data_IF_678966439156
#
_entry.id   IF_678966439156
#
_cell.length_a   1.000
_cell.length_b   1.000
_cell.length_c   1.000
_cell.angle_alpha   90.00
_cell.angle_beta   90.00
_cell.angle_gamma   90.00
#
_symmetry.space_group_name_H-M   'P 1'
#
loop_
_entity.id
_entity.type
_entity.pdbx_description
1 polymer ?
#
# COMPACT_ATOMS: atom_id res chain seq x y z
N UNK A 1 1.04 -17.50 1.93
CA UNK A 1 1.59 -15.92 1.30
C UNK A 1 2.57 -16.34 0.25
N UNK A 2 2.53 -16.07 -1.05
CA UNK A 2 3.64 -15.78 -1.68
C UNK A 2 4.57 -14.77 -1.76
N UNK A 3 5.54 -14.45 -1.22
CA UNK A 3 6.19 -13.00 -0.72
C UNK A 3 6.75 -13.31 -2.27
N UNK A 4 7.22 -11.98 -3.15
CA UNK A 4 8.35 -11.59 -4.40
C UNK A 4 9.32 -10.78 -3.62
N UNK A 5 10.56 -11.14 -4.19
CA UNK A 5 11.62 -10.35 -4.35
C UNK A 5 11.80 -10.05 -5.28
N UNK A 6 11.49 -8.64 -5.83
CA UNK A 6 12.11 -8.39 -7.40
C UNK A 6 13.84 -8.18 -7.31
N UNK A 7 14.36 -7.60 -6.27
CA UNK A 7 15.61 -7.66 -6.63
C UNK A 7 16.27 -8.98 -5.71
N UNK A 8 15.94 -9.71 -5.93
CA UNK A 8 16.25 -11.42 -4.84
C UNK A 8 16.41 -10.60 -3.52
N UNK A 9 17.17 -11.67 -2.45
CA UNK A 9 17.39 -11.57 -1.58
C UNK A 9 18.74 -10.68 -1.03
N UNK A 10 18.22 -9.74 0.25
CA UNK A 10 19.91 -9.25 0.15
C UNK A 10 20.81 -9.94 0.05
N UNK A 11 22.00 -9.25 0.20
CA UNK A 11 23.83 -10.19 0.53
C UNK A 11 23.76 -10.11 2.20
N UNK A 12 24.33 -11.54 2.38
CA UNK A 12 23.88 -11.47 3.75
C UNK A 12 24.44 -11.03 4.83
N UNK A 13 25.73 -10.12 4.81
CA UNK A 13 26.11 -9.07 5.32
C UNK A 13 25.91 -8.04 5.17
N UNK A 14 24.62 -7.84 4.29
CA UNK A 14 24.34 -6.43 3.93
C UNK A 14 23.04 -5.90 5.19
N UNK A 15 23.48 -4.41 6.11
CA UNK A 15 22.66 -3.94 6.63
C UNK A 15 21.47 -2.98 5.48
N UNK A 16 20.29 -4.14 5.80
CA UNK A 16 19.19 -3.43 5.32
C UNK A 16 17.85 -3.02 5.80
N UNK A 17 17.18 -2.00 5.34
CA UNK A 17 15.51 -1.94 5.82
C UNK A 17 14.73 -2.41 4.82
N UNK A 18 13.42 -2.88 5.07
CA UNK A 18 12.16 -3.40 4.20
C UNK A 18 11.17 -3.04 4.10
N UNK A 19 10.75 -2.85 3.07
CA UNK A 19 9.54 -2.02 3.01
C UNK A 19 8.81 -3.22 1.92
N UNK A 20 7.06 -3.24 2.45
CA UNK A 20 6.53 -4.58 1.68
C UNK A 20 5.44 -3.53 0.84
N UNK A 21 5.26 -3.94 -0.21
CA UNK A 21 3.95 -3.15 -1.13
C UNK A 21 3.38 -3.78 -2.47
N UNK A 22 2.03 -3.31 -2.22
CA UNK A 22 1.41 -4.27 -3.60
C UNK A 22 1.61 -3.53 -4.81
N UNK A 23 1.88 -4.32 -5.48
CA UNK A 23 2.10 -4.11 -7.42
C UNK A 23 1.65 -4.65 -8.08
N UNK A 24 0.94 -4.01 -9.24
CA UNK A 24 0.30 -4.41 -10.40
C UNK A 24 1.35 -4.10 -11.65
N UNK A 25 2.03 -4.71 -12.21
CA UNK A 25 2.50 -4.15 -14.23
C UNK A 25 1.58 -4.32 -14.76
N UNK A 26 1.58 -3.47 -15.87
CA UNK A 26 1.04 -3.02 -16.88
C UNK A 26 1.87 -3.90 -18.04
N UNK A 27 1.33 -4.42 -19.25
CA UNK A 27 1.70 -4.97 -20.25
C UNK A 27 0.58 -4.68 -21.84
N UNK A 28 1.43 -4.82 -22.92
CA UNK A 28 1.26 -4.77 -23.83
C UNK A 28 0.46 -5.74 -24.97
N UNK A 29 -1.42 -5.84 -24.70
CA UNK A 29 -1.72 -6.49 -25.38
C UNK A 29 -1.61 -6.33 -27.21
N UNK A 30 -1.66 -4.85 -26.89
CA UNK A 30 -1.94 -4.84 -28.77
C UNK A 30 -1.21 -3.26 -28.88
N UNK A 31 -0.43 -2.95 -28.80
CA UNK A 31 0.58 -1.62 -29.24
C UNK A 31 -0.47 -0.72 -30.36
N UNK A 32 -0.70 -0.98 -31.54
CA UNK A 32 -1.64 -0.48 -32.72
C UNK A 32 -2.94 -0.32 -32.16
N UNK A 33 -3.47 -0.89 -31.62
CA UNK A 33 -4.90 -0.83 -30.81
C UNK A 33 -4.96 0.34 -29.26
N UNK A 34 -3.79 0.55 -29.06
CA UNK A 34 -3.26 0.80 -27.47
C UNK A 34 -4.54 0.25 -26.43
N UNK A 35 -4.22 -1.30 -26.71
CA UNK A 35 -5.01 -2.22 -25.69
C UNK A 35 -3.67 -2.57 -24.74
N UNK A 36 -4.15 -2.56 -23.26
CA UNK A 36 -3.04 -2.86 -22.30
C UNK A 36 -3.60 -3.32 -21.15
N UNK A 37 -2.94 -4.40 -20.93
CA UNK A 37 -3.86 -4.94 -19.81
C UNK A 37 -2.68 -4.78 -18.46
N UNK A 38 -3.30 -5.76 -17.54
CA UNK A 38 -2.41 -5.72 -16.09
C UNK A 38 -2.09 -6.60 -15.48
N UNK A 39 -1.37 -6.69 -14.65
CA UNK A 39 -1.41 -8.01 -13.89
C UNK A 39 -1.97 -8.01 -12.56
N UNK A 40 -2.41 -9.21 -12.26
CA UNK A 40 -3.01 -9.39 -10.81
C UNK A 40 -2.02 -8.86 -9.50
N UNK A 41 -2.63 -8.08 -8.32
CA UNK A 41 -1.48 -7.69 -7.84
C UNK A 41 -1.24 -8.69 -6.87
N UNK A 42 0.45 -8.47 -6.36
CA UNK A 42 1.00 -9.14 -6.35
C UNK A 42 1.83 -8.37 -4.43
N UNK A 43 2.41 -9.52 -3.81
CA UNK A 43 2.67 -8.68 -2.89
C UNK A 43 4.62 -8.59 -3.00
N UNK A 44 5.01 -7.58 -3.18
CA UNK A 44 6.77 -7.17 -3.07
C UNK A 44 6.90 -6.94 -2.13
N UNK A 45 8.23 -7.76 -1.63
CA UNK A 45 9.06 -7.03 -0.28
C UNK A 45 10.22 -6.90 -1.37
N UNK A 46 10.45 -5.36 -0.96
CA UNK A 46 12.04 -5.14 -1.01
C UNK A 46 13.01 -4.71 0.03
N UNK A 47 14.05 -4.41 -0.07
CA UNK A 47 15.55 -4.11 1.05
C UNK A 47 16.01 -3.30 0.12
N UNK A 48 16.58 -2.08 1.26
CA UNK A 48 17.13 -0.68 0.70
C UNK A 48 18.42 -0.95 1.58
N UNK A 49 19.73 -0.78 1.19
CA UNK A 49 21.09 -0.56 2.33
C UNK A 49 20.74 0.29 3.08
N UNK A 50 21.51 0.24 4.19
CA UNK A 50 21.42 1.52 5.12
C UNK A 50 22.89 1.98 4.56
N UNK A 51 22.90 2.98 4.41
CA UNK A 51 24.08 4.37 4.43
C UNK A 51 24.46 4.41 5.95
N UNK A 52 23.96 4.48 7.00
CA UNK A 52 24.25 5.05 8.13
C UNK A 52 23.48 5.13 9.33
N UNK A 53 23.72 4.24 10.69
CA UNK A 53 22.55 4.06 11.56
C UNK A 53 23.20 5.17 12.65
N UNK A 54 21.49 5.47 13.23
CA UNK A 54 22.24 6.56 14.61
C UNK A 54 21.23 6.12 15.81
N UNK A 55 21.30 6.33 16.73
CA UNK A 55 20.79 5.22 18.01
C UNK A 55 18.97 5.58 17.97
N UNK A 56 18.18 6.62 16.86
CA UNK A 56 16.96 6.64 16.53
C UNK A 56 16.40 6.30 15.54
N UNK A 57 17.31 6.34 14.45
CA UNK A 57 17.09 5.77 13.23
C UNK A 57 18.44 5.02 12.12
N UNK A 58 17.56 5.67 10.99
CA UNK A 58 18.95 5.08 9.42
C UNK A 58 18.57 6.14 8.93
N UNK A 59 19.69 5.96 7.84
CA UNK A 59 19.88 7.03 6.84
C UNK A 59 19.59 6.30 5.68
N UNK A 60 18.69 6.22 4.72
CA UNK A 60 18.31 4.94 3.64
C UNK A 60 17.71 5.84 2.25
N UNK A 61 18.50 5.25 0.91
CA UNK A 61 18.19 6.09 -0.19
C UNK A 61 18.25 7.65 0.19
N UNK A 62 19.69 7.88 0.60
CA UNK A 62 19.49 9.33 0.72
C UNK A 62 18.39 10.15 1.95
N UNK A 63 17.69 9.17 2.69
CA UNK A 63 16.93 10.03 3.21
C UNK A 63 16.89 9.42 4.95
N UNK A 64 16.41 9.99 5.85
CA UNK A 64 16.75 9.88 7.12
C UNK A 64 15.54 8.91 7.57
N UNK A 65 15.77 7.93 8.31
CA UNK A 65 14.15 7.03 8.69
C UNK A 65 14.20 7.25 9.84
N UNK A 66 13.43 7.39 10.68
CA UNK A 66 13.10 7.24 12.37
C UNK A 66 12.59 5.60 12.67
N UNK A 67 13.22 4.93 12.92
CA UNK A 67 12.53 3.74 13.47
C UNK A 67 11.66 3.53 14.49
N UNK A 68 11.86 4.14 15.33
CA UNK A 68 11.05 4.37 16.24
C UNK A 68 9.68 5.22 15.81
N UNK A 69 9.43 5.72 15.07
CA UNK A 69 8.34 6.13 14.30
C UNK A 69 7.11 5.24 13.95
N UNK A 70 6.07 6.20 14.85
CA UNK A 70 4.02 4.83 14.41
C UNK A 70 4.15 4.45 12.91
N UNK A 71 4.26 5.58 11.98
CA UNK A 71 4.50 5.72 10.48
C UNK A 71 5.75 5.71 10.04
N UNK A 72 6.56 4.53 9.76
CA UNK A 72 7.63 4.16 9.24
C UNK A 72 7.68 4.44 7.46
N UNK A 73 8.69 4.56 7.00
CA UNK A 73 8.68 4.14 5.96
C UNK A 73 9.43 3.08 5.57
N UNK A 74 10.15 2.62 6.40
CA UNK A 74 10.65 1.23 6.14
C UNK A 74 10.95 0.86 7.81
N UNK A 75 10.66 -0.98 7.54
CA UNK A 75 10.80 -1.16 8.64
C UNK A 75 12.42 -2.57 8.88
N UNK A 76 12.46 -2.86 10.29
CA UNK A 76 13.98 -3.38 10.69
C UNK A 76 13.86 -4.77 10.26
N UNK A 77 12.39 -5.33 9.75
CA UNK A 77 12.25 -6.88 9.62
C UNK A 77 11.43 -7.06 8.60
N UNK A 78 11.48 -7.89 7.78
CA UNK A 78 10.20 -8.49 6.72
C UNK A 78 9.27 -8.66 7.42
N UNK A 79 8.74 -9.34 9.02
CA UNK A 79 7.67 -9.52 9.63
C UNK A 79 7.00 -7.90 9.78
N UNK A 80 7.67 -7.07 10.24
CA UNK A 80 7.22 -5.89 10.35
C UNK A 80 6.79 -4.88 9.49
N UNK A 81 7.80 -5.11 8.16
CA UNK A 81 7.18 -4.77 6.83
C UNK A 81 6.15 -5.49 6.58
N UNK A 82 5.42 -6.13 6.57
CA UNK A 82 4.05 -7.19 6.31
C UNK A 82 3.08 -6.43 7.28
N UNK A 83 3.54 -6.22 8.28
CA UNK A 83 2.56 -5.54 9.55
C UNK A 83 2.62 -4.75 8.94
N UNK A 84 3.15 -3.45 8.84
CA UNK A 84 3.00 -2.08 8.55
C UNK A 84 1.84 -2.33 7.14
N UNK A 85 2.58 -2.90 6.25
CA UNK A 85 1.51 -3.06 5.06
C UNK A 85 0.16 -3.19 5.13
N UNK A 86 -0.27 -4.43 6.00
CA UNK A 86 -1.14 -4.63 6.48
C UNK A 86 -1.97 -3.48 7.07
N UNK A 87 -0.87 -2.89 8.38
CA UNK A 87 -2.36 -1.87 8.96
C UNK A 87 -2.63 -0.41 8.08
N UNK A 88 -1.58 -0.35 6.84
CA UNK A 88 -1.97 1.08 6.03
C UNK A 88 -2.62 0.48 4.97
N UNK A 89 -3.14 -1.17 4.71
CA UNK A 89 -4.01 -1.22 3.97
C UNK A 89 -5.52 -1.22 4.45
N UNK A 90 -5.40 -1.64 5.95
CA UNK A 90 -6.82 -1.92 6.68
C UNK A 90 -7.39 -0.48 7.02
N UNK A 91 -6.51 0.51 7.16
CA UNK A 91 -6.51 1.81 7.65
C UNK A 91 -7.11 2.61 6.05
N UNK A 92 -6.74 2.36 5.16
CA UNK A 92 -6.93 2.50 3.22
C UNK A 92 -8.24 2.44 3.49
N UNK A 93 -8.87 0.84 2.87
CA UNK A 93 -9.76 0.33 3.30
C UNK A 93 -11.06 0.93 3.87
N UNK A 94 -10.90 1.35 5.28
CA UNK A 94 -11.67 2.18 6.18
C UNK A 94 -11.69 3.72 5.81
N UNK A 95 -11.26 4.47 5.27
CA UNK A 95 -10.72 5.72 4.62
C UNK A 95 -11.75 5.48 3.53
N UNK A 96 -11.58 4.54 2.62
CA UNK A 96 -12.22 4.42 1.22
C UNK A 96 -14.04 4.24 1.58
N UNK A 97 -14.33 3.36 2.18
CA UNK A 97 -15.19 3.08 3.22
C UNK A 97 -16.30 4.07 3.53
N UNK A 98 -15.64 4.93 4.25
CA UNK A 98 -15.92 6.49 4.47
C UNK A 98 -16.62 7.13 3.67
N UNK A 99 -15.20 7.07 2.87
CA UNK A 99 -15.92 7.84 1.73
C UNK A 99 -16.74 7.66 0.56
N UNK A 100 -17.18 6.55 0.35
CA UNK A 100 -18.30 5.83 -0.29
C UNK A 100 -19.11 5.94 0.37
N UNK A 101 -19.71 5.76 1.62
CA UNK A 101 -20.74 6.06 2.62
C UNK A 101 -21.13 7.61 2.52
N UNK A 102 -20.54 8.13 2.26
CA UNK A 102 -20.44 9.59 1.83
C UNK A 102 -20.96 10.12 0.95
N UNK A 103 -20.50 9.62 -0.57
CA UNK A 103 -20.75 10.03 -1.63
C UNK A 103 -22.36 9.13 -1.68
N UNK A 104 -22.80 8.22 -1.16
CA UNK A 104 -23.76 6.95 -1.55
C UNK A 104 -24.91 7.81 -0.82
N UNK A 105 -24.86 8.91 0.39
CA UNK A 105 -25.68 9.69 1.08
C UNK A 105 -26.13 10.89 0.51
N UNK A 106 -24.91 11.61 -0.45
CA UNK A 106 -25.17 12.69 -1.24
C UNK A 106 -25.98 12.44 -2.60
N UNK A 107 -25.60 11.26 -3.05
CA UNK A 107 -26.13 10.87 -3.98
C UNK A 107 -27.71 10.67 -3.76
N UNK A 108 -28.01 10.16 -2.57
CA UNK A 108 -29.93 10.01 -2.28
C UNK A 108 -30.45 10.52 -1.58
N UNK A 109 -30.34 12.58 -1.75
CA UNK A 109 -30.26 13.26 -1.86
C UNK A 109 -31.03 13.93 -3.26
N UNK A 110 -30.67 13.35 -4.00
CA UNK A 110 -30.92 13.63 -5.48
C UNK A 110 -32.29 12.77 -5.78
N UNK A 111 -32.16 11.61 -5.35
CA UNK A 111 -33.50 10.48 -5.68
C UNK A 111 -34.85 10.56 -4.85
N UNK A 112 -35.72 11.00 -5.56
CA UNK A 112 -37.09 11.68 -5.07
C UNK A 112 -37.56 10.03 -3.91
N UNK A 113 -37.21 10.72 -2.46
CA UNK A 113 -38.13 10.33 -1.53
C UNK A 113 -39.22 10.06 -1.95
N UNK A 114 -39.67 8.90 -2.12
CA UNK A 114 -41.28 8.34 -2.45
C UNK A 114 -41.44 8.42 -0.56
N UNK A 115 -42.28 9.67 -0.37
CA UNK A 115 -43.04 9.87 0.57
C UNK A 115 -43.97 8.91 0.27
N UNK A 116 -44.19 7.56 0.97
CA UNK A 116 -45.11 6.72 1.41
C UNK A 116 -45.81 7.43 2.30
N UNK A 117 -47.05 7.95 1.32
CA UNK A 117 -48.13 9.01 2.12
C UNK A 117 -48.89 6.97 3.05
N UNK A 118 -48.38 7.17 4.47
CA UNK A 118 -49.18 6.12 4.80
C UNK A 118 -50.27 6.52 5.14
N UNK A 119 -51.45 6.27 4.58
CA UNK A 119 -53.01 6.43 4.46
C UNK A 119 -53.30 5.79 6.08
N UNK A 120 -53.35 6.13 7.08
CA UNK A 120 -53.99 5.89 8.21
C UNK A 120 -55.60 6.54 8.03
#
# INVERSE_FOLDING_TARGET
MKLHYPHGKPPGDLDVLWRCEAQRYSYVVDADREEYGVTDPRLELRWYPVDRRTPKGAWCCGEFVLLTAFKKKFSESEADAIHDFQARKRKHIKILTNQLKRAEADLALTEPKTHALVLA
#
